data_IF_011389853163
#
_entry.id   IF_011389853163
#
_cell.length_a   1.000
_cell.length_b   1.000
_cell.length_c   1.000
_cell.angle_alpha   90.00
_cell.angle_beta   90.00
_cell.angle_gamma   90.00
#
_symmetry.space_group_name_H-M   'P 1'
#
loop_
_entity.id
_entity.type
_entity.pdbx_description
1 polymer ?
#
# COMPACT_ATOMS: atom_id res chain seq x y z
N UNK A 1 4.78 80.99 -43.51
CA UNK A 1 5.45 79.97 -43.84
C UNK A 1 5.96 79.85 -42.42
N UNK A 2 6.05 78.62 -41.68
CA UNK A 2 5.34 78.37 -40.12
C UNK A 2 6.76 77.50 -39.81
N UNK A 3 7.28 78.33 -39.15
CA UNK A 3 8.53 77.84 -38.20
C UNK A 3 7.71 76.58 -36.87
N UNK A 4 8.13 75.32 -37.06
CA UNK A 4 7.32 74.23 -36.19
C UNK A 4 8.71 73.75 -35.33
N UNK A 5 8.67 74.14 -34.43
CA UNK A 5 10.15 73.56 -33.18
C UNK A 5 10.12 71.60 -33.21
N UNK A 6 11.14 71.14 -33.73
CA UNK A 6 11.87 69.65 -33.43
C UNK A 6 12.21 70.12 -32.19
N UNK A 7 11.71 69.31 -31.22
CA UNK A 7 11.80 68.40 -29.76
C UNK A 7 10.96 68.14 -29.25
N UNK A 8 10.11 66.96 -29.03
CA UNK A 8 9.73 66.42 -27.92
C UNK A 8 8.98 65.39 -28.59
N UNK A 9 10.37 63.94 -29.02
CA UNK A 9 9.40 62.70 -29.00
C UNK A 9 10.80 61.99 -28.55
N UNK A 10 10.79 61.31 -27.88
CA UNK A 10 11.50 59.84 -26.98
C UNK A 10 12.05 60.22 -25.52
N UNK A 11 11.79 59.96 -25.02
CA UNK A 11 11.31 59.56 -23.29
C UNK A 11 10.57 57.71 -23.49
N UNK A 12 9.46 58.09 -23.79
CA UNK A 12 8.11 57.35 -23.48
C UNK A 12 8.16 55.92 -24.01
N UNK A 13 8.58 55.69 -25.33
CA UNK A 13 8.83 54.79 -26.07
C UNK A 13 9.98 53.61 -25.53
N UNK A 14 10.94 54.47 -24.98
CA UNK A 14 12.27 53.14 -24.13
C UNK A 14 11.42 52.49 -22.83
N UNK A 15 10.71 53.69 -22.30
CA UNK A 15 10.04 53.26 -20.26
C UNK A 15 8.86 51.85 -20.96
N UNK A 16 8.23 51.84 -22.55
CA UNK A 16 7.45 51.00 -22.47
C UNK A 16 8.11 49.85 -23.23
N UNK A 17 9.06 49.94 -24.02
CA UNK A 17 10.01 48.54 -24.03
C UNK A 17 10.48 47.87 -23.07
N UNK A 18 11.37 48.73 -21.84
CA UNK A 18 11.77 47.95 -21.18
C UNK A 18 10.42 47.52 -19.51
N UNK A 19 9.08 47.79 -20.07
CA UNK A 19 8.00 47.74 -19.09
C UNK A 19 7.63 46.14 -19.85
N UNK A 20 7.52 46.37 -21.17
CA UNK A 20 7.10 44.53 -21.66
C UNK A 20 8.04 43.81 -21.46
N UNK A 21 9.65 43.75 -21.55
CA UNK A 21 10.20 43.08 -21.74
C UNK A 21 10.60 42.29 -20.20
N UNK A 22 10.13 43.34 -18.81
CA UNK A 22 10.08 42.90 -17.70
C UNK A 22 8.72 42.30 -17.30
N UNK A 23 7.78 42.53 -18.47
CA UNK A 23 6.53 41.72 -18.02
C UNK A 23 6.38 40.24 -18.57
N UNK A 24 7.13 40.41 -19.81
CA UNK A 24 7.54 38.69 -20.51
C UNK A 24 8.69 38.10 -19.58
N UNK A 25 9.41 38.33 -18.91
CA UNK A 25 10.91 37.72 -18.64
C UNK A 25 10.33 37.19 -17.13
N UNK A 26 9.23 37.95 -16.56
CA UNK A 26 8.43 37.59 -15.30
C UNK A 26 7.19 36.56 -15.34
N UNK A 27 6.72 36.59 -16.65
CA UNK A 27 5.76 35.35 -16.66
C UNK A 27 6.81 34.36 -17.24
N UNK A 28 7.67 34.62 -17.85
CA UNK A 28 8.51 33.61 -18.35
C UNK A 28 8.98 32.74 -17.50
N UNK A 29 9.55 33.42 -16.39
CA UNK A 29 10.07 33.01 -15.28
C UNK A 29 8.94 31.81 -14.42
N UNK A 30 7.59 32.75 -14.14
CA UNK A 30 6.84 31.69 -13.12
C UNK A 30 5.87 30.94 -13.99
N UNK A 31 6.13 30.86 -15.50
CA UNK A 31 5.56 29.40 -16.46
C UNK A 31 6.46 28.30 -16.24
N UNK A 32 7.96 28.76 -15.69
CA UNK A 32 8.79 27.88 -15.98
C UNK A 32 9.12 27.30 -14.71
N UNK A 33 8.95 27.77 -13.51
CA UNK A 33 9.14 27.47 -12.24
C UNK A 33 7.61 26.88 -12.08
N UNK A 34 6.22 26.97 -12.68
CA UNK A 34 5.11 26.16 -12.43
C UNK A 34 5.23 24.82 -13.00
N UNK A 35 5.78 24.97 -14.47
CA UNK A 35 6.37 23.69 -15.21
C UNK A 35 7.26 22.84 -14.57
N UNK A 36 8.44 23.26 -13.75
CA UNK A 36 9.11 22.81 -13.05
C UNK A 36 8.77 22.02 -11.72
N UNK A 37 7.57 22.92 -11.32
CA UNK A 37 6.89 21.81 -10.25
C UNK A 37 5.99 20.99 -10.81
N UNK A 38 5.59 21.26 -11.52
CA UNK A 38 4.43 20.11 -12.11
C UNK A 38 4.97 19.04 -12.42
N UNK A 39 6.37 18.78 -13.66
CA UNK A 39 7.46 18.08 -13.45
C UNK A 39 7.75 17.15 -12.50
N UNK A 40 8.26 17.87 -10.91
CA UNK A 40 8.96 17.62 -9.84
C UNK A 40 7.54 16.88 -9.54
N UNK A 41 6.93 17.17 -9.10
CA UNK A 41 4.74 16.27 -8.72
C UNK A 41 4.94 15.29 -9.35
N UNK A 42 4.99 15.39 -10.99
CA UNK A 42 4.86 14.09 -12.08
C UNK A 42 6.27 13.07 -11.55
N UNK A 43 7.54 13.32 -11.09
CA UNK A 43 8.61 12.67 -11.03
C UNK A 43 8.43 11.72 -9.97
N UNK A 44 7.84 12.63 -8.57
CA UNK A 44 7.94 12.32 -7.39
C UNK A 44 6.62 11.26 -7.69
N UNK A 45 5.63 11.02 -8.04
CA UNK A 45 4.60 10.59 -7.95
C UNK A 45 5.18 9.23 -8.54
N UNK A 46 6.10 9.34 -9.90
CA UNK A 46 6.29 7.94 -10.57
C UNK A 46 7.42 7.27 -9.95
N UNK A 47 8.36 7.89 -9.02
CA UNK A 47 8.65 7.56 -8.29
C UNK A 47 8.52 6.77 -6.30
N UNK A 48 6.81 7.09 -6.50
CA UNK A 48 6.33 6.64 -5.33
C UNK A 48 5.34 5.35 -5.71
N UNK A 49 5.08 5.41 -7.12
CA UNK A 49 4.58 4.30 -7.76
C UNK A 49 5.37 3.18 -7.74
N UNK A 50 6.94 3.41 -8.31
CA UNK A 50 7.69 2.09 -8.53
C UNK A 50 7.96 1.76 -7.29
N UNK A 51 7.95 2.73 -6.44
CA UNK A 51 8.96 1.84 -4.45
C UNK A 51 7.11 1.27 -4.20
N UNK A 52 6.32 1.57 -4.44
CA UNK A 52 4.85 0.92 -3.80
C UNK A 52 4.95 -0.19 -4.79
N UNK A 53 5.29 -0.45 -5.97
CA UNK A 53 4.97 -1.77 -6.66
C UNK A 53 6.51 -2.64 -6.12
N UNK A 54 7.42 -2.16 -5.85
CA UNK A 54 8.86 -2.71 -5.54
C UNK A 54 8.13 -3.52 -4.03
N UNK A 55 8.25 -2.34 -2.72
CA UNK A 55 7.91 -2.96 -1.64
C UNK A 55 6.67 -4.04 -1.95
N UNK A 56 5.95 -4.01 -2.13
CA UNK A 56 4.82 -4.74 -2.28
C UNK A 56 4.99 -6.43 -2.85
N UNK A 57 5.32 -6.03 -4.08
CA UNK A 57 5.72 -7.30 -4.69
C UNK A 57 7.11 -8.19 -4.20
N UNK A 58 8.32 -7.59 -3.40
CA UNK A 58 9.19 -8.03 -2.69
C UNK A 58 8.75 -8.39 -1.36
N UNK A 59 8.26 -7.88 -0.86
CA UNK A 59 6.74 -8.15 0.73
C UNK A 59 6.87 -9.77 0.35
N UNK A 60 5.81 -9.77 -0.58
CA UNK A 60 5.01 -10.79 -1.27
C UNK A 60 5.74 -12.03 -1.09
N UNK A 61 6.34 -11.70 -2.44
CA UNK A 61 7.50 -13.28 -2.79
C UNK A 61 8.51 -13.46 -1.58
N UNK A 62 8.81 -12.76 -1.03
CA UNK A 62 9.71 -13.08 0.77
C UNK A 62 9.13 -13.50 1.53
N UNK A 63 7.95 -13.24 1.47
CA UNK A 63 6.58 -14.16 2.60
C UNK A 63 6.34 -15.50 1.77
N UNK A 64 6.17 -15.57 0.31
CA UNK A 64 6.30 -16.67 0.19
C UNK A 64 7.01 -17.77 0.09
N UNK A 65 8.41 -17.44 -0.40
CA UNK A 65 10.10 -18.07 0.41
C UNK A 65 10.30 -18.43 1.58
N UNK A 66 9.70 -17.57 2.58
CA UNK A 66 9.94 -18.12 4.25
C UNK A 66 9.04 -19.36 4.27
N UNK A 67 7.76 -19.39 4.04
CA UNK A 67 6.60 -20.17 3.77
C UNK A 67 7.24 -21.40 3.30
N UNK A 68 7.53 -21.29 2.33
CA UNK A 68 8.13 -22.60 1.59
C UNK A 68 9.64 -23.23 1.67
N UNK A 69 10.76 -22.57 2.48
CA UNK A 69 11.78 -22.56 2.59
C UNK A 69 12.44 -23.39 3.18
N UNK A 70 11.65 -23.75 4.55
CA UNK A 70 11.66 -25.14 5.49
C UNK A 70 10.04 -25.71 5.73
N UNK A 71 9.15 -26.03 5.22
CA UNK A 71 7.85 -26.43 5.23
C UNK A 71 7.42 -27.50 6.50
N UNK A 72 9.10 -28.41 6.82
CA UNK A 72 8.89 -29.23 7.40
C UNK A 72 9.85 -28.47 9.41
N UNK A 73 10.11 -27.62 9.02
CA UNK A 73 10.67 -26.61 10.56
C UNK A 73 9.48 -25.11 10.67
N UNK A 74 8.92 -24.77 9.70
CA UNK A 74 8.46 -23.77 9.82
C UNK A 74 7.44 -22.99 8.84
N UNK A 75 6.38 -23.46 9.23
CA UNK A 75 4.96 -23.20 8.58
C UNK A 75 4.10 -22.91 9.26
N UNK A 76 4.08 -21.13 9.69
CA UNK A 76 3.55 -20.57 11.09
C UNK A 76 2.76 -18.83 9.88
N UNK A 77 2.20 -19.04 8.99
CA UNK A 77 1.75 -18.25 8.15
C UNK A 77 0.58 -17.07 9.30
N UNK A 78 -0.06 -17.61 10.26
CA UNK A 78 -0.54 -16.60 11.14
C UNK A 78 0.44 -15.68 12.03
N UNK A 79 1.40 -16.88 12.55
CA UNK A 79 2.51 -15.84 13.72
C UNK A 79 3.55 -14.62 12.63
N UNK A 80 3.52 -14.88 11.42
CA UNK A 80 4.26 -13.88 10.32
C UNK A 80 3.40 -12.73 10.00
N UNK A 81 2.03 -12.77 9.75
CA UNK A 81 1.03 -11.82 9.70
C UNK A 81 1.08 -10.83 11.15
N UNK A 82 0.96 -11.66 11.84
CA UNK A 82 0.64 -11.05 13.27
C UNK A 82 2.34 -10.43 14.09
N UNK A 83 3.75 -10.95 13.83
CA UNK A 83 5.21 -10.53 13.35
C UNK A 83 4.82 -9.02 12.37
N UNK A 84 4.35 -8.66 11.48
CA UNK A 84 4.46 -7.82 10.20
C UNK A 84 3.37 -7.04 11.25
N UNK A 85 2.36 -7.45 11.24
CA UNK A 85 1.36 -5.75 11.95
C UNK A 85 2.07 -5.62 13.05
N UNK A 86 2.69 -5.60 13.66
CA UNK A 86 3.43 -5.52 14.97
C UNK A 86 4.16 -3.97 14.73
N UNK A 87 4.95 -4.06 13.60
CA UNK A 87 6.12 -3.03 13.17
C UNK A 87 4.72 -1.99 12.88
N UNK A 88 3.21 -1.84 12.39
CA UNK A 88 3.03 -0.29 12.63
C UNK A 88 2.32 0.27 13.63
N UNK A 89 3.02 -0.26 14.88
CA UNK A 89 3.16 0.56 16.28
C UNK A 89 4.14 1.77 15.42
N UNK A 90 5.45 1.43 14.98
CA UNK A 90 6.14 2.51 14.60
C UNK A 90 5.22 3.73 13.91
N UNK A 91 3.92 3.43 13.11
CA UNK A 91 3.99 4.60 11.99
C UNK A 91 3.80 6.07 12.24
N UNK A 92 2.59 5.73 13.47
CA UNK A 92 3.16 7.62 14.38
C UNK A 92 4.07 7.96 14.80
N UNK A 93 4.50 7.63 15.62
CA UNK A 93 6.22 8.12 15.86
C UNK A 93 7.34 8.21 14.31
N UNK A 94 7.40 7.74 13.56
CA UNK A 94 8.07 7.83 12.20
C UNK A 94 7.38 8.61 11.32
N UNK A 95 6.00 9.06 11.72
CA UNK A 95 5.33 10.30 10.97
C UNK A 95 5.62 11.43 11.56
N UNK A 96 5.93 11.98 13.13
CA UNK A 96 6.32 12.66 13.89
C UNK A 96 7.80 13.23 13.62
N UNK A 97 8.37 11.88 13.59
CA UNK A 97 9.47 12.39 13.11
C UNK A 97 9.82 12.86 12.21
N UNK A 98 9.26 12.66 10.99
CA UNK A 98 9.34 13.02 9.43
C UNK A 98 8.93 14.51 9.54
N UNK A 99 7.61 14.57 10.64
CA UNK A 99 6.72 16.07 10.83
C UNK A 99 8.16 17.09 11.27
N UNK A 100 8.76 16.71 12.33
CA UNK A 100 9.85 17.32 12.91
C UNK A 100 10.53 17.62 11.77
N UNK A 101 11.17 16.84 11.20
CA UNK A 101 12.82 16.71 9.59
C UNK A 101 12.13 17.51 9.24
N UNK A 102 10.61 17.70 8.32
CA UNK A 102 10.55 18.62 7.01
C UNK A 102 9.55 19.77 7.61
N UNK A 103 9.29 19.76 8.82
CA UNK A 103 7.99 20.74 9.02
C UNK A 103 8.58 21.99 10.21
N UNK A 104 8.48 22.99 10.10
CA UNK A 104 8.50 24.29 11.09
C UNK A 104 7.48 24.00 12.21
N UNK A 105 6.34 22.98 12.20
CA UNK A 105 5.36 23.04 12.94
C UNK A 105 5.37 22.68 14.07
N UNK A 106 5.07 22.99 15.32
CA UNK A 106 4.75 22.85 16.93
C UNK A 106 4.33 21.24 16.73
N UNK A 107 5.01 20.17 17.39
CA UNK A 107 4.35 19.17 17.92
C UNK A 107 2.86 18.98 18.81
N UNK A 108 2.93 20.03 19.02
CA UNK A 108 1.63 20.07 19.96
C UNK A 108 0.30 20.41 19.20
N UNK A 109 0.42 20.69 18.47
CA UNK A 109 -0.56 21.19 17.10
C UNK A 109 -1.02 19.76 16.79
N UNK A 110 0.03 19.37 15.81
CA UNK A 110 0.04 17.89 15.28
C UNK A 110 -1.05 17.00 16.26
N UNK A 111 -0.43 17.01 17.04
CA UNK A 111 -1.13 16.16 18.24
C UNK A 111 -2.11 16.30 18.43
N UNK A 112 -2.52 17.38 18.83
CA UNK A 112 -3.76 18.16 19.03
C UNK A 112 -4.32 17.98 18.13
N UNK A 113 -4.43 17.87 16.65
CA UNK A 113 -5.12 17.71 15.77
C UNK A 113 -5.61 16.12 14.96
N UNK A 114 -4.28 15.53 15.42
CA UNK A 114 -4.39 13.72 15.74
C UNK A 114 -5.77 13.15 16.49
N UNK A 115 -5.62 14.30 18.16
CA UNK A 115 -6.26 13.53 19.06
C UNK A 115 -7.71 14.31 18.99
N UNK A 116 -7.71 15.11 18.08
CA UNK A 116 -9.56 15.63 18.00
C UNK A 116 -10.27 14.45 17.54
N UNK A 117 -9.77 13.82 16.64
CA UNK A 117 -10.41 12.15 16.02
C UNK A 117 -10.93 11.77 17.27
N UNK A 118 -10.60 11.23 18.52
CA UNK A 118 -10.64 10.88 19.78
C UNK A 118 -12.07 11.40 20.67
N UNK A 119 -11.95 12.67 19.96
CA UNK A 119 -13.01 13.45 21.02
C UNK A 119 -13.22 13.51 22.35
N UNK A 120 -13.50 14.82 22.87
CA UNK A 120 -13.61 14.96 23.97
C UNK A 120 -14.52 14.25 24.95
N UNK A 121 -15.20 13.23 24.66
CA UNK A 121 -16.30 12.30 25.00
C UNK A 121 -16.24 11.37 25.16
N UNK A 122 -16.15 10.81 26.54
CA UNK A 122 -15.48 9.18 26.61
C UNK A 122 -16.51 8.30 25.76
N UNK A 123 -17.91 8.03 25.31
CA UNK A 123 -18.46 7.54 24.84
C UNK A 123 -17.94 7.39 23.23
N UNK A 124 -16.98 8.05 22.38
CA UNK A 124 -16.85 7.89 21.73
C UNK A 124 -15.23 7.44 21.12
N UNK A 125 -14.39 7.05 22.25
CA UNK A 125 -13.86 6.70 22.90
C UNK A 125 -13.73 5.10 22.36
N UNK A 126 -14.55 4.61 23.16
CA UNK A 126 -14.81 3.53 22.84
C UNK A 126 -15.37 3.01 21.84
N UNK A 127 -16.75 3.85 21.02
CA UNK A 127 -16.80 3.23 19.65
C UNK A 127 -15.85 3.17 18.88
N UNK A 128 -14.80 4.44 19.23
CA UNK A 128 -13.20 4.22 17.86
C UNK A 128 -12.18 2.85 18.63
N UNK A 129 -12.48 2.41 19.70
CA UNK A 129 -11.61 1.33 20.29
C UNK A 129 -12.84 -0.26 19.38
N UNK A 130 -13.55 -0.29 19.42
CA UNK A 130 -14.66 -1.28 19.28
C UNK A 130 -14.30 -1.00 17.89
N UNK A 131 -14.68 -0.15 16.68
CA UNK A 131 -14.42 0.19 14.80
C UNK A 131 -12.41 -0.83 14.81
N UNK A 132 -12.00 -0.11 15.89
CA UNK A 132 -10.61 -0.35 15.47
C UNK A 132 -10.49 -2.15 15.93
N UNK A 133 -10.96 -2.30 16.91
CA UNK A 133 -11.06 -4.32 16.97
C UNK A 133 -11.65 -4.86 15.87
N UNK A 134 -12.77 -4.28 15.43
CA UNK A 134 -13.62 -4.89 13.94
C UNK A 134 -12.54 -4.85 12.95
N UNK A 135 -11.97 -3.25 12.64
CA UNK A 135 -10.96 -3.18 11.73
C UNK A 135 -10.10 -4.32 12.02
N UNK A 136 -9.16 -4.62 12.96
CA UNK A 136 -8.58 -5.41 13.51
C UNK A 136 -8.63 -6.82 12.96
N UNK A 137 -9.80 -7.40 13.38
CA UNK A 137 -10.38 -8.54 13.27
C UNK A 137 -10.13 -8.91 11.45
N UNK A 138 -10.89 -8.19 10.67
CA UNK A 138 -10.90 -8.42 9.15
C UNK A 138 -9.85 -8.42 8.56
N UNK A 139 -8.73 -7.27 8.89
CA UNK A 139 -7.66 -6.70 8.50
C UNK A 139 -6.48 -8.27 8.70
N UNK A 140 -6.71 -9.00 10.08
CA UNK A 140 -6.01 -10.29 10.30
C UNK A 140 -6.46 -11.28 9.56
N UNK A 141 -8.11 -11.59 8.73
CA UNK A 141 -8.93 -12.38 8.37
C UNK A 141 -7.82 -12.29 7.09
N UNK A 142 -7.61 -10.79 6.49
CA UNK A 142 -7.72 -10.42 5.25
C UNK A 142 -6.13 -10.97 4.96
N UNK A 143 -5.37 -10.09 5.72
CA UNK A 143 -3.76 -10.68 5.95
C UNK A 143 -3.44 -12.34 6.07
N UNK A 144 -4.16 -13.01 7.03
CA UNK A 144 -3.96 -14.60 7.00
C UNK A 144 -4.20 -14.91 5.84
N UNK A 145 -5.79 -15.14 5.51
CA UNK A 145 -5.83 -15.73 3.99
C UNK A 145 -5.21 -15.58 2.94
N UNK A 146 -4.50 -13.88 2.97
CA UNK A 146 -3.93 -14.09 1.47
C UNK A 146 -2.13 -14.33 2.09
N UNK A 147 -1.56 -15.06 2.94
CA UNK A 147 -0.50 -15.59 3.95
C UNK A 147 -0.60 -17.63 3.46
N UNK A 148 -2.38 -17.66 3.94
CA UNK A 148 -2.36 -18.78 3.49
C UNK A 148 -2.42 -19.39 2.13
N UNK A 149 -3.11 -18.37 0.99
CA UNK A 149 -2.73 -18.78 -0.03
C UNK A 149 -1.47 -18.87 -0.86
N UNK A 150 -0.88 -17.95 -0.38
CA UNK A 150 0.63 -18.18 -0.57
C UNK A 150 1.63 -19.53 -0.86
N UNK A 151 1.22 -20.04 0.51
CA UNK A 151 1.52 -21.84 0.61
C UNK A 151 0.85 -22.44 -0.06
N UNK A 152 -0.36 -22.29 -1.14
CA UNK A 152 -0.98 -23.49 -1.65
C UNK A 152 -1.29 -23.15 -3.40
N UNK A 153 -0.75 -22.00 -3.74
CA UNK A 153 -0.93 -20.90 -4.97
C UNK A 153 0.09 -20.41 -5.00
N UNK A 154 0.07 -19.67 -6.60
CA UNK A 154 1.45 -19.07 -7.04
C UNK A 154 0.89 -17.61 -6.40
N UNK A 155 2.37 -17.06 -6.11
CA UNK A 155 2.60 -15.64 -5.22
C UNK A 155 1.52 -14.60 -6.63
N UNK A 156 1.90 -14.92 -7.99
CA UNK A 156 1.05 -13.96 -9.35
C UNK A 156 -0.19 -14.32 -9.38
N UNK A 157 -0.38 -15.71 -8.88
CA UNK A 157 -2.24 -16.03 -8.91
C UNK A 157 -3.01 -15.49 -7.62
N UNK A 158 -2.47 -15.29 -6.85
CA UNK A 158 -3.38 -15.07 -5.60
C UNK A 158 -3.24 -13.17 -5.70
N UNK A 159 -2.11 -12.37 -6.11
CA UNK A 159 -2.03 -11.23 -6.39
C UNK A 159 -2.85 -10.39 -7.58
N UNK A 160 -3.25 -11.56 -8.33
CA UNK A 160 -3.86 -11.13 -9.49
C UNK A 160 -5.40 -11.38 -8.98
N UNK A 161 -6.07 -12.42 -7.93
CA UNK A 161 -7.06 -12.34 -7.82
C UNK A 161 -7.40 -11.36 -6.43
N UNK A 162 -6.30 -11.10 -5.54
CA UNK A 162 -6.10 -9.43 -5.31
C UNK A 162 -6.62 -8.58 -5.64
N UNK A 163 -6.35 -8.28 -7.41
CA UNK A 163 -6.54 -7.46 -7.79
C UNK A 163 -8.32 -6.56 -8.27
N UNK A 164 -9.13 -7.53 -7.90
CA UNK A 164 -10.80 -7.66 -8.00
C UNK A 164 -10.95 -6.93 -6.65
N UNK A 165 -10.16 -6.89 -5.48
CA UNK A 165 -10.70 -6.07 -4.36
C UNK A 165 -10.78 -5.00 -4.72
N UNK A 166 -10.54 -4.03 -5.85
CA UNK A 166 -10.55 -2.36 -6.05
C UNK A 166 -12.24 -2.92 -6.94
N UNK A 167 -12.81 -3.78 -7.42
CA UNK A 167 -14.35 -3.81 -7.99
C UNK A 167 -14.95 -4.31 -7.06
N UNK A 168 -14.40 -5.03 -5.57
CA UNK A 168 -15.33 -5.21 -4.22
C UNK A 168 -15.35 -4.04 -3.68
N UNK A 169 -14.23 -3.41 -3.28
CA UNK A 169 -14.44 -1.46 -2.81
C UNK A 169 -16.02 -1.35 -3.16
N UNK A 170 -15.62 -1.13 -4.93
CA UNK A 170 -16.43 -0.59 -5.42
C UNK A 170 -17.97 -0.59 -5.13
N UNK A 171 -18.28 -1.99 -5.12
CA UNK A 171 -19.83 -2.56 -4.86
C UNK A 171 -20.10 -2.45 -3.17
N UNK A 172 -18.84 -2.80 -2.52
CA UNK A 172 -19.19 -2.38 -1.35
C UNK A 172 -19.25 -0.80 -0.87
N UNK A 173 -18.86 -0.08 -1.48
CA UNK A 173 -18.96 1.36 -0.77
C UNK A 173 -20.11 1.98 -1.48
N UNK A 174 -20.74 1.29 -2.73
CA UNK A 174 -21.93 1.29 -3.07
C UNK A 174 -23.17 1.25 -2.34
N UNK A 175 -23.20 0.21 -1.53
CA UNK A 175 -24.06 -0.80 -0.76
C UNK A 175 -23.85 -0.11 0.76
N UNK A 176 -23.06 0.03 1.55
CA UNK A 176 -22.50 0.41 3.02
C UNK A 176 -22.29 2.18 2.67
N UNK A 177 -21.92 3.05 1.56
CA UNK A 177 -22.10 4.21 1.84
C UNK A 177 -23.29 5.04 1.03
N UNK A 178 -23.53 4.46 0.15
CA UNK A 178 -25.01 4.49 -0.68
C UNK A 178 -24.39 5.78 -1.48
N UNK A 179 -23.32 5.41 -2.21
CA UNK A 179 -22.71 6.44 -3.31
C UNK A 179 -23.50 6.08 -4.86
N UNK A 180 -23.47 7.12 -5.71
CA UNK A 180 -24.45 6.99 -6.91
C UNK A 180 -24.11 5.83 -7.60
N UNK A 181 -25.15 5.17 -8.07
CA UNK A 181 -24.83 4.08 -9.02
C UNK A 181 -23.93 4.39 -10.44
N UNK A 182 -22.99 4.02 -10.76
CA UNK A 182 -22.68 4.18 -12.15
C UNK A 182 -22.49 3.37 -13.00
N UNK A 183 -23.18 2.86 -13.90
CA UNK A 183 -23.23 1.42 -14.49
C UNK A 183 -21.97 0.83 -15.04
N UNK A 184 -20.82 1.80 -15.36
CA UNK A 184 -19.53 1.24 -16.06
C UNK A 184 -19.23 0.41 -14.79
N UNK A 185 -19.15 0.66 -13.47
CA UNK A 185 -18.73 0.13 -12.39
C UNK A 185 -18.99 -1.70 -11.97
N UNK A 186 -20.60 -1.19 -12.63
CA UNK A 186 -21.00 -3.20 -12.88
C UNK A 186 -20.10 -3.91 -13.49
N UNK A 187 -20.32 -3.21 -14.75
CA UNK A 187 -19.11 -3.81 -16.16
C UNK A 187 -17.82 -3.89 -15.84
N UNK A 188 -16.63 -3.17 -14.49
CA UNK A 188 -15.96 -3.74 -14.21
C UNK A 188 -15.97 -4.87 -13.43
N UNK A 189 -16.81 -5.08 -12.18
CA UNK A 189 -17.07 -5.72 -11.04
C UNK A 189 -17.32 -6.74 -12.12
N UNK A 190 -18.42 -7.26 -13.40
CA UNK A 190 -18.46 -8.64 -13.84
C UNK A 190 -17.50 -8.42 -14.69
N UNK A 191 -16.61 -8.68 -15.17
CA UNK A 191 -15.30 -8.42 -15.81
C UNK A 191 -13.85 -9.17 -14.61
N UNK A 192 -14.18 -8.22 -13.59
CA UNK A 192 -13.28 -8.60 -12.67
C UNK A 192 -13.61 -10.58 -11.67
N UNK A 193 -14.60 -10.34 -11.71
CA UNK A 193 -15.20 -11.50 -11.42
C UNK A 193 -14.98 -12.78 -12.42
N UNK A 194 -15.55 -12.55 -13.95
CA UNK A 194 -15.04 -13.54 -14.69
C UNK A 194 -13.74 -13.14 -14.99
N UNK A 195 -12.78 -12.54 -14.55
CA UNK A 195 -11.58 -12.55 -14.75
C UNK A 195 -10.79 -13.53 -13.35
N UNK A 196 -11.33 -13.56 -12.52
CA UNK A 196 -11.01 -14.49 -11.51
C UNK A 196 -11.65 -16.11 -11.43
N UNK A 197 -12.15 -16.12 -12.25
CA UNK A 197 -13.11 -17.47 -12.61
C UNK A 197 -12.12 -18.03 -13.75
N UNK A 198 -11.83 -17.36 -14.84
CA UNK A 198 -10.49 -17.58 -15.56
C UNK A 198 -9.36 -18.11 -15.09
N UNK A 199 -8.97 -17.80 -13.99
CA UNK A 199 -7.47 -17.70 -13.74
C UNK A 199 -8.10 -18.94 -12.92
N UNK A 200 -8.90 -18.95 -12.10
CA UNK A 200 -9.07 -20.51 -11.68
C UNK A 200 -9.42 -21.72 -11.96
N UNK A 201 -9.64 -21.53 -13.20
CA UNK A 201 -10.35 -22.96 -14.00
C UNK A 201 -8.62 -23.07 -14.57
N UNK A 202 -7.69 -22.45 -14.57
CA UNK A 202 -6.23 -22.92 -14.80
C UNK A 202 -5.74 -24.01 -13.84
N UNK A 203 -5.37 -25.47 -13.98
CA UNK A 203 -4.84 -25.82 -12.67
C UNK A 203 -3.57 -25.64 -12.56
N UNK A 204 -2.62 -25.40 -13.79
CA UNK A 204 -1.26 -25.38 -13.57
C UNK A 204 -1.23 -23.75 -13.16
N UNK A 205 -1.97 -22.91 -13.06
CA UNK A 205 -1.55 -21.32 -12.49
C UNK A 205 -2.27 -21.32 -11.46
N UNK A 206 -3.57 -21.73 -10.63
CA UNK A 206 -4.34 -21.69 -9.93
C UNK A 206 -3.49 -22.47 -8.67
N UNK A 207 -3.27 -23.55 -8.67
CA UNK A 207 -3.27 -24.91 -7.36
C UNK A 207 -3.91 -25.10 -6.76
N UNK A 208 -3.82 -25.24 -5.94
CA UNK A 208 -5.27 -25.64 -5.14
C UNK A 208 -6.32 -25.00 -4.44
N UNK A 209 -7.57 -25.34 -5.16
CA UNK A 209 -9.30 -24.89 -5.03
C UNK A 209 -8.89 -23.87 -3.66
N UNK A 210 -8.21 -24.93 -2.47
CA UNK A 210 -8.66 -24.08 -1.34
C UNK A 210 -7.84 -22.95 -1.22
N UNK A 211 -6.83 -22.79 -1.93
CA UNK A 211 -6.04 -21.44 -1.85
C UNK A 211 -6.14 -20.11 -2.66
N UNK A 212 -7.32 -20.57 -3.46
CA UNK A 212 -8.12 -19.90 -4.52
C UNK A 212 -9.13 -19.53 -3.57
N UNK A 213 -9.73 -20.04 -2.99
CA UNK A 213 -11.12 -19.70 -2.48
C UNK A 213 -10.75 -18.93 -0.63
N UNK A 214 -9.06 -19.26 -0.76
CA UNK A 214 -8.44 -18.31 0.77
C UNK A 214 -8.38 -16.92 -0.14
N UNK A 215 -7.68 -16.93 -1.09
CA UNK A 215 -7.40 -15.50 -1.77
C UNK A 215 -8.81 -14.46 -2.69
N UNK A 216 -9.67 -15.08 -2.96
CA UNK A 216 -10.91 -14.43 -3.02
C UNK A 216 -11.42 -13.92 -1.32
N UNK A 217 -11.73 -14.57 -0.45
CA UNK A 217 -11.89 -14.10 1.24
C UNK A 217 -10.93 -13.16 1.39
N UNK A 218 -9.49 -13.35 1.21
CA UNK A 218 -8.57 -11.97 1.53
C UNK A 218 -9.02 -10.61 0.91
N UNK A 219 -9.36 -11.15 -0.45
CA UNK A 219 -9.53 -9.42 -1.22
C UNK A 219 -11.19 -9.23 -0.59
N UNK A 220 -11.87 -9.71 -0.63
CA UNK A 220 -13.10 -9.51 -0.01
C UNK A 220 -13.13 -8.86 1.69
N UNK A 221 -12.28 -9.29 2.33
CA UNK A 221 -11.89 -8.83 4.00
C UNK A 221 -11.39 -7.51 4.04
N UNK A 222 -10.99 -7.60 2.51
CA UNK A 222 -9.75 -5.87 2.62
C UNK A 222 -11.03 -5.10 2.01
N UNK A 223 -11.36 -5.61 1.15
CA UNK A 223 -12.53 -4.98 0.87
C UNK A 223 -13.53 -4.00 1.82
N UNK A 224 -13.75 -5.35 2.72
CA UNK A 224 -15.09 -4.94 3.49
C UNK A 224 -13.88 -3.97 4.78
N UNK A 225 -12.62 -4.31 5.12
CA UNK A 225 -12.28 -3.25 6.39
C UNK A 225 -11.85 -1.79 5.66
N UNK A 226 -11.33 -1.42 4.46
CA UNK A 226 -11.30 -0.47 3.75
C UNK A 226 -12.36 0.44 3.25
N UNK A 227 -14.17 0.03 3.16
CA UNK A 227 -15.00 0.51 2.93
C UNK A 227 -15.63 1.17 4.70
N UNK A 228 -15.10 0.31 5.36
CA UNK A 228 -15.40 0.19 7.31
C UNK A 228 -14.71 1.21 7.39
N UNK A 229 -13.50 1.50 7.28
CA UNK A 229 -12.45 2.64 7.50
C UNK A 229 -12.95 3.85 7.12
N UNK A 230 -13.20 3.80 5.64
CA UNK A 230 -13.63 5.33 4.27
C UNK A 230 -14.97 5.74 5.53
N UNK A 231 -16.00 5.07 5.92
CA UNK A 231 -17.23 4.85 6.67
C UNK A 231 -17.36 6.01 7.50
N UNK A 232 -16.01 5.29 8.86
CA UNK A 232 -15.74 6.17 9.68
C UNK A 232 -15.11 7.04 10.25
N UNK A 233 -13.90 7.10 9.08
CA UNK A 233 -12.97 7.90 9.31
C UNK A 233 -13.70 8.86 8.05
N UNK A 234 -14.15 8.69 6.85
CA UNK A 234 -13.97 9.95 6.32
C UNK A 234 -13.36 10.81 5.52
N UNK A 235 -12.96 11.35 5.34
CA UNK A 235 -11.45 12.69 4.76
C UNK A 235 -10.58 12.97 6.16
N UNK A 236 -10.57 11.25 6.61
CA UNK A 236 -9.18 11.69 8.11
C UNK A 236 -8.09 12.10 7.58
N UNK A 237 -7.23 13.10 8.37
CA UNK A 237 -5.81 13.68 7.94
C UNK A 237 -4.63 12.42 7.97
N UNK A 238 -3.84 12.63 7.67
CA UNK A 238 -2.36 11.23 7.79
C UNK A 238 -2.22 11.28 9.21
N UNK A 239 -2.17 12.46 9.90
CA UNK A 239 -2.17 11.83 11.40
C UNK A 239 -2.66 11.22 12.10
N UNK A 240 -4.16 11.12 11.74
CA UNK A 240 -5.29 10.44 12.39
C UNK A 240 -5.03 8.99 11.86
N UNK A 241 -4.83 9.10 10.24
CA UNK A 241 -4.65 7.69 9.58
C UNK A 241 -3.85 6.61 10.75
N UNK A 242 -2.44 7.67 10.82
CA UNK A 242 -1.22 7.36 11.42
C UNK A 242 -1.42 6.47 12.97
N UNK A 243 -2.29 7.27 13.85
CA UNK A 243 -2.36 6.89 14.82
C UNK A 243 -3.54 5.86 14.87
N UNK A 244 -4.41 5.93 14.21
CA UNK A 244 -5.63 4.69 13.90
C UNK A 244 -4.72 3.59 13.61
N UNK A 245 -3.36 3.07 12.42
CA UNK A 245 -2.48 2.14 12.48
C UNK A 245 -1.68 2.00 14.02
N UNK A 246 -1.23 2.94 14.72
CA UNK A 246 -0.63 2.64 15.68
C UNK A 246 -1.03 1.95 16.71
N UNK A 247 -2.44 2.87 16.95
CA UNK A 247 -3.91 1.70 17.61
C UNK A 247 -3.62 0.51 17.15
N UNK A 248 -3.90 0.04 16.23
CA UNK A 248 -3.73 -0.99 15.26
C UNK A 248 -3.10 -2.03 15.82
N UNK A 249 -1.89 -1.72 15.75
CA UNK A 249 -1.08 -2.25 15.85
C UNK A 249 -0.43 -2.79 17.25
N UNK A 250 -0.68 -1.77 18.40
CA UNK A 250 -0.75 -1.87 19.63
C UNK A 250 -1.89 -3.02 19.82
N UNK A 251 -3.08 -2.74 19.72
CA UNK A 251 -3.84 -3.68 19.83
C UNK A 251 -3.98 -5.13 19.13
N UNK A 252 -3.09 -5.52 18.31
CA UNK A 252 -2.75 -6.37 17.56
C UNK A 252 -1.79 -7.13 18.20
N UNK A 253 -0.80 -6.48 19.04
CA UNK A 253 0.00 -6.70 20.07
C UNK A 253 -0.49 -7.60 20.83
N UNK A 254 -1.40 -7.43 21.75
CA UNK A 254 -2.45 -8.02 22.91
C UNK A 254 -3.53 -8.90 22.43
N UNK A 255 -4.16 -8.68 21.59
CA UNK A 255 -5.33 -9.22 21.01
C UNK A 255 -4.88 -10.65 20.05
N UNK A 256 -3.77 -10.67 19.51
CA UNK A 256 -3.65 -11.38 18.13
C UNK A 256 -2.78 -12.11 18.41
N UNK A 257 -1.38 -11.89 19.96
CA UNK A 257 -0.92 -12.77 20.88
C UNK A 257 -1.74 -14.05 21.31
N UNK A 258 -2.81 -13.65 21.25
CA UNK A 258 -3.56 -14.90 22.03
C UNK A 258 -3.69 -16.10 20.91
N UNK A 259 -4.31 -15.49 20.07
CA UNK A 259 -4.13 -16.85 18.87
C UNK A 259 -3.50 -17.46 18.49
N UNK A 260 -2.15 -16.42 18.18
CA UNK A 260 -0.63 -16.78 17.83
C UNK A 260 -0.50 -18.03 18.85
N UNK A 261 -0.34 -17.59 20.22
CA UNK A 261 0.10 -18.93 21.35
C UNK A 261 -0.85 -20.00 20.99
N UNK A 262 -2.15 -20.15 20.86
CA UNK A 262 -2.99 -20.95 21.37
C UNK A 262 -2.88 -21.72 19.72
N UNK A 263 -2.54 -21.02 18.61
CA UNK A 263 -2.40 -21.81 17.22
C UNK A 263 -1.04 -23.04 17.38
N UNK A 264 -0.07 -22.08 18.35
CA UNK A 264 1.64 -22.67 18.36
C UNK A 264 0.95 -23.90 19.42
N UNK A 265 0.47 -24.03 20.47
CA UNK A 265 0.27 -24.71 21.48
C UNK A 265 -0.66 -26.03 20.80
N UNK A 266 -1.83 -25.85 19.73
CA UNK A 266 -2.66 -26.83 18.88
C UNK A 266 -1.58 -27.19 18.11
N UNK A 267 -0.52 -27.37 17.58
CA UNK A 267 0.55 -27.22 16.72
C UNK A 267 -0.64 -27.56 15.30
N UNK A 268 -1.08 -26.50 14.83
CA UNK A 268 -1.76 -25.89 14.06
C UNK A 268 -0.84 -25.71 13.12
N UNK A 269 0.09 -24.93 13.61
CA UNK A 269 1.24 -24.34 13.12
C UNK A 269 3.12 -24.75 12.99
N UNK A 270 3.70 -25.02 12.50
CA UNK A 270 4.95 -25.81 12.64
C UNK A 270 5.92 -24.85 12.85
N UNK A 271 6.58 -25.03 13.77
CA UNK A 271 7.48 -23.55 15.07
C UNK A 271 8.72 -24.14 15.24
N UNK A 272 9.74 -24.15 14.83
CA UNK A 272 10.56 -24.62 15.04
C UNK A 272 11.71 -23.48 15.68
N UNK A 273 11.88 -23.18 16.79
CA UNK A 273 12.65 -21.39 17.58
C UNK A 273 13.99 -21.75 16.98
N UNK A 274 14.80 -22.74 16.69
CA UNK A 274 15.87 -22.82 16.13
C UNK A 274 16.41 -22.56 14.86
N UNK A 275 14.73 -22.82 14.03
CA UNK A 275 14.85 -23.10 12.26
C UNK A 275 14.42 -21.84 12.09
N UNK A 276 14.14 -20.69 12.80
CA UNK A 276 12.90 -19.39 12.30
C UNK A 276 14.49 -18.72 11.41
N UNK A 277 13.95 -18.40 10.10
CA UNK A 277 14.33 -17.50 9.49
C UNK A 277 14.31 -16.05 9.74
N UNK A 278 15.18 -15.77 10.99
CA UNK A 278 14.70 -14.17 11.30
C UNK A 278 15.47 -13.29 10.47
N UNK A 279 16.38 -12.88 9.80
CA UNK A 279 16.52 -12.31 9.00
C UNK A 279 15.20 -11.96 7.74
N UNK A 280 15.26 -12.93 7.09
CA UNK A 280 14.29 -13.14 5.97
C UNK A 280 12.81 -12.42 6.87
N UNK A 281 12.62 -13.28 8.12
CA UNK A 281 11.47 -12.32 8.92
C UNK A 281 11.22 -11.00 8.77
N UNK A 282 12.46 -10.34 9.92
CA UNK A 282 12.77 -8.63 9.90
C UNK A 282 12.37 -8.29 8.54
N UNK A 283 13.10 -8.89 7.16
CA UNK A 283 13.40 -8.15 6.34
C UNK A 283 11.86 -8.10 5.60
N UNK A 284 10.93 -9.02 5.71
CA UNK A 284 9.62 -9.29 5.68
C UNK A 284 8.37 -8.04 6.03
N UNK A 285 8.79 -8.34 7.53
CA UNK A 285 8.27 -7.18 8.45
C UNK A 285 8.25 -5.88 7.99
N UNK A 286 9.81 -5.47 7.82
CA UNK A 286 10.24 -3.91 7.26
C UNK A 286 9.71 -3.71 5.95
N UNK A 287 9.91 -4.47 5.14
CA UNK A 287 9.29 -4.46 3.59
C UNK A 287 7.88 -3.95 3.85
N UNK A 288 7.09 -4.95 4.66
CA UNK A 288 5.28 -4.36 4.41
C UNK A 288 5.07 -3.53 5.14
N UNK A 289 5.96 -3.08 6.02
CA UNK A 289 5.80 -1.77 6.75
C UNK A 289 5.95 -0.67 5.63
N UNK A 290 7.26 -0.42 5.17
CA UNK A 290 7.66 0.67 4.56
C UNK A 290 6.74 0.24 3.42
N UNK A 291 6.12 -0.32 2.81
CA UNK A 291 4.59 -0.44 1.88
C UNK A 291 3.11 0.12 2.24
N UNK A 292 3.04 -0.23 3.26
CA UNK A 292 2.18 0.60 4.67
C UNK A 292 2.19 1.74 4.51
N UNK A 293 3.02 2.21 4.95
CA UNK A 293 3.62 3.71 5.05
C UNK A 293 4.31 4.51 3.87
N UNK A 294 4.16 4.14 2.66
CA UNK A 294 4.17 4.39 1.57
C UNK A 294 2.41 4.80 0.91
N UNK A 295 1.62 3.63 1.01
CA UNK A 295 0.55 3.63 1.18
C UNK A 295 -0.12 5.25 1.74
N UNK A 296 0.30 5.12 3.05
CA UNK A 296 -0.79 6.32 3.32
C UNK A 296 0.07 7.71 3.66
N UNK A 297 1.67 7.63 3.33
CA UNK A 297 2.42 8.59 2.74
C UNK A 297 1.90 9.67 1.32
N UNK A 298 1.77 8.49 0.58
CA UNK A 298 1.43 8.65 -1.17
C UNK A 298 0.29 9.30 -1.17
N UNK A 299 -1.31 8.74 -0.53
CA UNK A 299 -2.52 9.36 -0.70
C UNK A 299 -2.47 10.87 -0.53
N UNK A 300 -1.45 11.56 0.27
CA UNK A 300 -1.39 12.89 0.91
C UNK A 300 0.03 13.27 -0.44
N UNK A 301 0.59 12.97 -0.73
CA UNK A 301 2.01 13.44 -1.53
C UNK A 301 1.26 13.69 -3.12
N UNK A 302 0.23 12.40 -3.48
CA UNK A 302 -0.04 12.20 -4.36
C UNK A 302 -1.68 12.03 -4.65
N UNK A 303 -1.65 11.51 -5.47
CA UNK A 303 -3.54 11.11 -5.75
C UNK A 303 -3.67 9.58 -5.32
N UNK A 304 -4.75 9.25 -4.45
CA UNK A 304 -4.83 8.03 -4.62
C UNK A 304 -4.99 6.60 -6.09
N UNK A 305 -4.93 7.04 -6.62
CA UNK A 305 -5.27 6.61 -7.92
C UNK A 305 -3.61 6.03 -8.10
N UNK A 306 -2.91 6.68 -7.98
CA UNK A 306 -1.61 6.54 -8.50
C UNK A 306 -0.94 5.15 -7.36
N UNK A 307 -1.32 4.99 -5.86
CA UNK A 307 -1.28 4.14 -5.36
C UNK A 307 -1.71 2.54 -5.47
N UNK A 308 -3.04 3.15 -6.66
CA UNK A 308 -3.69 1.89 -6.67
C UNK A 308 -2.93 1.30 -8.01
N UNK A 309 -2.59 2.22 -8.75
CA UNK A 309 -1.80 1.77 -10.29
C UNK A 309 -0.42 1.18 -9.76
N UNK A 310 0.13 1.73 -8.69
CA UNK A 310 1.37 1.22 -8.22
C UNK A 310 1.26 -0.56 -7.66
N UNK A 311 0.20 -0.52 -6.92
CA UNK A 311 -0.38 -2.16 -6.42
C UNK A 311 -0.23 -2.92 -7.66
N UNK A 312 -1.38 -2.57 -8.65
CA UNK A 312 -1.55 -3.19 -10.09
C UNK A 312 -0.13 -3.45 -10.84
N UNK A 313 0.68 -2.73 -11.29
CA UNK A 313 2.20 -2.50 -11.52
C UNK A 313 3.03 -3.99 -10.93
N UNK A 314 3.02 -3.81 -9.24
CA UNK A 314 3.17 -5.01 -8.59
C UNK A 314 2.94 -6.29 -9.11
N UNK A 315 2.02 -6.70 -9.48
CA UNK A 315 1.45 -7.90 -10.16
C UNK A 315 2.22 -8.30 -10.93
N UNK A 316 2.45 -7.69 -12.23
CA UNK A 316 3.85 -8.55 -13.44
C UNK A 316 5.20 -8.44 -12.66
N UNK A 317 5.29 -7.30 -11.80
CA UNK A 317 6.81 -7.42 -11.34
C UNK A 317 6.79 -8.72 -10.20
N UNK A 318 5.91 -9.10 -9.83
CA UNK A 318 6.05 -10.77 -8.70
C UNK A 318 6.08 -11.60 -9.76
N UNK A 319 4.87 -11.65 -10.81
CA UNK A 319 5.06 -12.41 -12.03
C UNK A 319 6.54 -12.71 -12.51
N UNK A 320 7.23 -11.87 -13.12
CA UNK A 320 8.73 -11.84 -13.67
C UNK A 320 9.77 -12.30 -12.94
N UNK A 321 9.56 -12.03 -11.33
CA UNK A 321 10.82 -12.58 -10.18
C UNK A 321 10.39 -14.17 -9.91
N UNK A 322 8.75 -14.56 -10.01
CA UNK A 322 8.71 -16.09 -10.15
C UNK A 322 9.22 -17.04 -11.36
N UNK A 323 9.18 -16.34 -12.17
CA UNK A 323 9.63 -17.27 -13.71
C UNK A 323 11.53 -16.66 -13.54
N UNK A 324 12.13 -15.92 -13.01
CA UNK A 324 13.22 -15.56 -12.76
C UNK A 324 14.08 -17.07 -11.87
N UNK A 325 13.12 -17.00 -10.42
CA UNK A 325 13.51 -18.07 -9.91
C UNK A 325 13.37 -19.54 -10.01
N UNK A 326 12.49 -19.99 -11.31
CA UNK A 326 12.20 -21.18 -12.15
C UNK A 326 13.43 -21.10 -13.07
N UNK A 327 13.62 -20.46 -13.86
CA UNK A 327 15.21 -19.94 -14.53
C UNK A 327 16.21 -20.34 -14.03
N UNK A 328 16.30 -19.85 -12.29
CA UNK A 328 18.15 -19.80 -11.68
C UNK A 328 18.07 -21.20 -10.87
N UNK A 329 16.67 -21.73 -10.50
CA UNK A 329 16.73 -22.75 -9.94
C UNK A 329 16.54 -23.95 -11.25
N UNK A 330 16.17 -23.88 -12.31
CA UNK A 330 16.84 -24.73 -13.27
C UNK A 330 18.15 -25.33 -13.92
N UNK A 331 18.63 -23.40 -13.52
CA UNK A 331 20.30 -23.92 -13.67
C UNK A 331 20.74 -24.03 -12.83
N UNK A 332 20.86 -24.12 -11.31
CA UNK A 332 21.19 -24.60 -9.86
C UNK A 332 20.91 -26.44 -10.41
N UNK A 333 19.69 -26.92 -10.41
CA UNK A 333 19.43 -28.13 -10.72
C UNK A 333 20.53 -28.86 -11.67
N UNK A 334 20.50 -28.33 -12.99
CA UNK A 334 21.02 -29.21 -14.21
C UNK A 334 22.63 -28.69 -14.08
N UNK A 335 22.70 -27.59 -13.75
CA UNK A 335 24.50 -27.86 -12.71
C UNK A 335 24.72 -28.66 -11.58
N UNK A 336 23.86 -29.01 -10.84
CA UNK A 336 24.27 -30.09 -9.66
C UNK A 336 24.43 -31.41 -10.33
N UNK A 337 23.33 -32.12 -11.46
CA UNK A 337 23.20 -32.64 -12.43
C UNK A 337 24.39 -32.90 -13.19
N UNK A 338 24.77 -31.75 -13.82
CA UNK A 338 26.46 -32.18 -14.53
C UNK A 338 27.73 -31.99 -13.76
N UNK A 339 27.14 -31.84 -12.12
CA UNK A 339 28.35 -32.70 -11.43
C UNK A 339 28.23 -34.09 -10.79
N UNK A 340 27.32 -34.52 -10.91
CA UNK A 340 26.85 -36.21 -10.21
C UNK A 340 26.93 -36.98 -12.29
N UNK A 341 27.27 -36.29 -13.01
CA UNK A 341 27.58 -37.36 -13.95
C UNK A 341 28.66 -37.26 -14.85
N UNK A 342 29.50 -36.18 -13.72
CA UNK A 342 31.08 -36.59 -14.60
C UNK A 342 31.54 -36.97 -13.68
#
# INVERSE_FOLDING_TARGET
>A
MEDIPKNAVHPIASSELKSTENNEHKINCTVTENHNKTVREIMLSAVIMIAVAFFWAMSTQLTKTILLLNPKYFYAPYFMVWFMTNFMIASYPCYLSLALLFGNSSLVTIHKEALIVYGQNVNKIWSYFLLTILFLFFWMLANYAYSQSLGHISASASSSIMSCNTAMITVLAWIILRDRFISFKLISVGAAIAGVVIISVDKEFAGDSFGVFLSILSAFSAAFYKVLFKKFHGNASIGQVSLFLTGLGLLNFFFNSIPALLLLLMKAEIFTWSAVPWIPLFGVAFLSYLFNFLINFGIVLTHPLIISIGMLLGIPISAGNYYMQIIAGTESATTKLRYELN
#
